data_IF_720532730707
#
_entry.id   IF_720532730707
#
_cell.length_a   1.000
_cell.length_b   1.000
_cell.length_c   1.000
_cell.angle_alpha   90.00
_cell.angle_beta   90.00
_cell.angle_gamma   90.00
#
_symmetry.space_group_name_H-M   'P 1'
#
loop_
_entity.id
_entity.type
_entity.pdbx_description
1 polymer ?
#
# COMPACT_ATOMS: atom_id res chain seq x y z
N UNK A 1 -70.06 39.88 5.94
CA UNK A 1 -68.68 40.86 6.70
C UNK A 1 -68.83 40.08 7.91
N UNK A 2 -67.51 39.19 8.32
CA UNK A 2 -65.95 39.74 7.28
C UNK A 2 -65.42 38.45 7.00
N UNK A 3 -64.99 38.08 6.03
CA UNK A 3 -64.03 37.19 5.67
C UNK A 3 -62.91 37.27 6.37
N UNK A 4 -62.11 36.46 7.19
CA UNK A 4 -60.92 36.68 8.20
C UNK A 4 -60.09 36.09 6.79
N UNK A 5 -59.71 35.90 6.06
CA UNK A 5 -58.12 35.51 5.37
C UNK A 5 -57.21 35.45 6.51
N UNK A 6 -57.22 34.05 6.70
CA UNK A 6 -56.25 33.73 7.04
C UNK A 6 -54.87 33.56 6.25
N UNK A 7 -53.92 34.30 6.26
CA UNK A 7 -52.52 34.74 5.57
C UNK A 7 -51.99 33.85 6.02
N UNK A 8 -51.74 32.49 5.41
CA UNK A 8 -50.60 31.67 5.11
C UNK A 8 -49.49 32.16 4.44
N UNK A 9 -48.84 32.56 5.34
CA UNK A 9 -47.18 32.99 5.44
C UNK A 9 -46.59 31.32 5.02
N UNK A 10 -46.83 31.14 3.78
CA UNK A 10 -45.67 30.11 2.94
C UNK A 10 -44.06 30.77 3.00
N UNK A 11 -44.02 29.78 4.36
CA UNK A 11 -42.21 30.38 4.82
C UNK A 11 -41.89 29.48 3.67
N UNK A 12 -40.94 30.24 2.83
CA UNK A 12 -40.23 29.83 1.41
C UNK A 12 -39.33 28.44 2.07
N UNK A 13 -39.95 27.44 2.24
CA UNK A 13 -38.87 25.87 1.77
C UNK A 13 -37.82 26.60 1.31
N UNK A 14 -36.63 26.58 1.62
CA UNK A 14 -35.00 27.09 0.97
C UNK A 14 -35.28 25.34 0.20
N UNK A 15 -35.58 24.85 -0.87
CA UNK A 15 -35.45 23.79 -1.46
C UNK A 15 -33.68 23.37 -2.04
N UNK A 16 -32.92 23.04 -1.07
CA UNK A 16 -31.36 23.07 -1.44
C UNK A 16 -31.61 22.69 -3.19
N UNK A 17 -30.99 23.51 -3.99
CA UNK A 17 -30.51 23.24 -5.14
C UNK A 17 -30.23 21.74 -5.48
N UNK A 18 -30.75 20.60 -6.29
CA UNK A 18 -30.57 18.92 -5.57
C UNK A 18 -28.94 19.12 -5.91
N UNK A 19 -28.56 20.12 -7.07
CA UNK A 19 -26.86 19.85 -7.54
C UNK A 19 -26.20 20.34 -6.95
N UNK A 20 -26.63 21.26 -6.05
CA UNK A 20 -25.59 21.93 -5.07
C UNK A 20 -25.65 20.85 -4.07
N UNK A 21 -26.56 20.35 -3.40
CA UNK A 21 -26.40 19.22 -2.54
C UNK A 21 -25.82 17.46 -3.23
N UNK A 22 -26.00 17.48 -4.47
CA UNK A 22 -25.19 16.19 -5.03
C UNK A 22 -23.82 16.30 -5.13
N UNK A 23 -23.17 17.98 -5.68
CA UNK A 23 -22.07 18.18 -5.66
C UNK A 23 -21.19 17.80 -4.15
N UNK A 24 -21.89 18.38 -2.97
CA UNK A 24 -21.71 18.61 -1.49
C UNK A 24 -21.67 16.94 -0.94
N UNK A 25 -22.61 16.44 -1.63
CA UNK A 25 -22.05 14.78 -1.24
C UNK A 25 -20.71 14.42 -2.09
N UNK A 26 -20.64 14.51 -3.42
CA UNK A 26 -19.81 14.12 -4.18
C UNK A 26 -18.41 14.75 -3.32
N UNK A 27 -18.25 15.75 -3.23
CA UNK A 27 -16.77 16.30 -2.10
C UNK A 27 -16.78 15.54 -1.30
N UNK A 28 -17.74 15.05 -0.49
CA UNK A 28 -17.58 14.37 0.84
C UNK A 28 -16.93 13.13 0.38
N UNK A 29 -17.79 12.28 -0.55
CA UNK A 29 -17.27 11.00 -0.46
C UNK A 29 -15.67 11.16 -1.34
N UNK A 30 -15.65 12.10 -2.41
CA UNK A 30 -13.65 12.37 -3.12
C UNK A 30 -12.84 12.38 -1.22
N UNK A 31 -13.47 13.28 -0.54
CA UNK A 31 -12.51 13.54 0.81
C UNK A 31 -12.14 12.26 1.45
N UNK A 32 -13.27 11.60 1.24
CA UNK A 32 -13.30 10.09 2.23
C UNK A 32 -12.16 9.15 1.41
N UNK A 33 -12.32 8.90 0.13
CA UNK A 33 -11.65 8.33 -0.67
C UNK A 33 -10.05 8.65 -0.91
N UNK A 34 -10.01 9.79 -0.67
CA UNK A 34 -8.23 10.75 -0.36
C UNK A 34 -7.80 10.14 0.74
N UNK A 35 -8.60 10.32 2.04
CA UNK A 35 -8.34 9.76 3.54
C UNK A 35 -7.96 8.04 3.05
N UNK A 36 -8.33 7.38 2.93
CA UNK A 36 -8.36 6.15 2.62
C UNK A 36 -7.00 5.95 1.64
N UNK A 37 -6.92 6.66 0.39
CA UNK A 37 -5.17 6.23 -0.16
C UNK A 37 -3.94 6.48 0.56
N UNK A 38 -4.45 7.93 1.57
CA UNK A 38 -3.33 8.04 2.00
C UNK A 38 -3.28 7.05 2.90
N UNK A 39 -3.79 6.81 3.55
CA UNK A 39 -4.14 5.58 4.79
C UNK A 39 -3.05 4.35 4.61
N UNK A 40 -3.68 3.66 3.39
CA UNK A 40 -2.99 2.79 2.13
C UNK A 40 -1.76 3.13 1.95
N UNK A 41 -0.98 4.10 1.55
CA UNK A 41 0.43 4.40 1.40
C UNK A 41 1.28 4.83 2.37
N UNK A 42 0.37 5.02 4.12
CA UNK A 42 1.35 5.18 4.91
C UNK A 42 1.38 3.82 5.16
N UNK A 43 0.22 2.89 5.21
CA UNK A 43 0.53 1.30 5.17
C UNK A 43 1.29 0.67 4.44
N UNK A 44 1.37 0.79 3.49
CA UNK A 44 2.62 0.36 2.31
C UNK A 44 4.02 0.72 2.39
N UNK A 45 4.02 2.19 3.31
CA UNK A 45 5.46 2.00 3.36
C UNK A 45 5.82 1.84 4.50
N UNK A 46 5.04 1.28 5.47
CA UNK A 46 5.42 0.73 6.83
C UNK A 46 5.72 -0.57 6.79
N UNK A 47 4.69 -1.22 5.33
CA UNK A 47 5.51 -2.52 5.19
C UNK A 47 6.50 -3.06 4.40
N UNK A 48 7.21 -1.91 3.97
CA UNK A 48 8.03 -1.86 2.70
C UNK A 48 7.64 -2.21 1.44
N UNK A 49 6.12 -2.34 0.76
CA UNK A 49 6.01 -3.17 -0.01
C UNK A 49 5.86 -1.84 -0.87
N UNK A 50 6.72 -1.97 -2.01
CA UNK A 50 6.67 -1.17 -3.37
C UNK A 50 6.29 -0.99 -4.69
N UNK A 51 6.32 -0.28 -5.05
CA UNK A 51 4.99 -0.08 -6.48
C UNK A 51 3.46 0.54 -5.64
N UNK A 52 3.45 0.75 -4.67
CA UNK A 52 2.79 1.99 -4.25
C UNK A 52 3.28 3.55 -3.91
N UNK A 53 3.38 3.85 -5.32
CA UNK A 53 3.79 5.24 -5.38
C UNK A 53 3.04 6.02 -5.28
N UNK A 54 3.24 7.20 -4.57
CA UNK A 54 2.36 8.17 -4.55
C UNK A 54 2.24 8.61 -5.96
N UNK A 55 1.09 8.95 -6.83
CA UNK A 55 0.68 9.23 -8.24
C UNK A 55 1.07 10.96 -8.00
N UNK A 56 1.94 11.12 -8.56
CA UNK A 56 2.19 12.81 -8.86
C UNK A 56 0.68 13.22 -9.88
N UNK A 57 -0.16 13.72 -8.70
CA UNK A 57 -0.61 14.34 -9.15
C UNK A 57 -0.49 15.41 -10.51
N UNK A 58 -0.78 15.05 -11.48
CA UNK A 58 -0.12 15.97 -12.87
C UNK A 58 -0.59 17.25 -12.79
N UNK A 59 0.41 18.56 -12.53
CA UNK A 59 -0.39 19.69 -12.49
C UNK A 59 -1.24 20.06 -13.19
N UNK A 60 -2.86 20.18 -12.70
CA UNK A 60 -3.97 20.62 -13.32
C UNK A 60 -3.35 21.87 -13.72
N UNK A 61 -3.35 21.61 -15.40
CA UNK A 61 -3.14 23.23 -15.94
C UNK A 61 -4.37 24.07 -15.21
N UNK A 62 -4.60 25.48 -14.27
CA UNK A 62 -5.92 25.93 -13.59
C UNK A 62 -6.45 25.25 -12.58
N UNK A 63 -6.50 26.32 -11.06
CA UNK A 63 -7.51 26.17 -10.08
C UNK A 63 -8.91 26.26 -11.15
N UNK A 64 -9.81 25.62 -11.60
CA UNK A 64 -10.99 25.47 -11.69
C UNK A 64 -12.26 24.75 -10.72
N UNK A 65 -13.34 25.41 -10.67
CA UNK A 65 -14.41 24.58 -10.46
C UNK A 65 -14.26 23.40 -11.41
N UNK A 66 -14.68 22.20 -10.81
CA UNK A 66 -15.01 20.72 -11.48
C UNK A 66 -16.52 20.66 -11.98
N UNK A 67 -17.09 20.40 -13.03
CA UNK A 67 -18.56 20.10 -13.20
C UNK A 67 -18.69 18.40 -12.42
N UNK A 68 -20.28 18.25 -12.65
CA UNK A 68 -20.69 17.47 -11.90
C UNK A 68 -20.36 16.01 -12.05
N UNK A 69 -20.14 15.77 -13.37
CA UNK A 69 -19.33 14.60 -14.05
C UNK A 69 -18.11 14.59 -13.70
N UNK A 70 -17.02 15.65 -14.10
CA UNK A 70 -15.81 15.45 -13.39
C UNK A 70 -15.58 15.03 -12.27
N UNK A 71 -16.63 15.62 -11.27
CA UNK A 71 -16.23 15.22 -9.82
C UNK A 71 -17.02 13.57 -10.00
N UNK A 72 -17.68 12.74 -10.41
CA UNK A 72 -17.93 11.32 -10.64
C UNK A 72 -16.60 10.93 -11.27
N UNK A 73 -16.26 11.13 -12.47
CA UNK A 73 -14.83 10.73 -13.07
C UNK A 73 -13.63 10.97 -11.78
N UNK A 74 -13.61 11.66 -11.27
CA UNK A 74 -12.17 11.87 -10.19
C UNK A 74 -13.20 10.71 -8.93
N UNK A 75 -14.08 10.41 -8.47
CA UNK A 75 -14.56 9.92 -7.74
C UNK A 75 -14.36 8.24 -7.93
N UNK A 76 -14.57 7.98 -9.12
CA UNK A 76 -14.18 6.92 -9.42
C UNK A 76 -13.01 6.35 -10.11
N UNK A 77 -11.93 7.25 -10.47
CA UNK A 77 -10.41 6.78 -10.43
C UNK A 77 -10.07 6.79 -9.05
N UNK A 78 -10.50 7.34 -7.99
CA UNK A 78 -9.90 7.72 -6.83
C UNK A 78 -10.50 5.99 -6.04
N UNK A 79 -11.64 5.71 -6.44
CA UNK A 79 -12.15 4.27 -5.44
C UNK A 79 -11.72 3.71 -6.57
N UNK A 80 -11.58 3.34 -7.83
CA UNK A 80 -10.14 2.16 -8.32
C UNK A 80 -9.15 2.38 -7.80
N UNK A 81 -8.26 3.26 -7.76
CA UNK A 81 -6.68 3.71 -6.79
C UNK A 81 -6.82 3.02 -5.55
N UNK A 82 -7.92 3.32 -4.69
CA UNK A 82 -8.14 2.51 -3.29
C UNK A 82 -7.93 1.20 -3.04
N UNK A 83 -8.49 0.57 -4.35
CA UNK A 83 -9.07 -0.53 -4.57
C UNK A 83 -8.00 -1.84 -4.90
N UNK A 84 -7.10 -0.94 -5.61
CA UNK A 84 -5.75 -1.57 -6.07
C UNK A 84 -4.66 -1.75 -5.00
N UNK A 85 -5.11 -0.15 -4.63
CA UNK A 85 -3.85 -0.09 -3.67
C UNK A 85 -3.91 -1.42 -2.39
N UNK A 86 -5.10 -1.14 -1.78
CA UNK A 86 -5.69 -1.91 -1.08
C UNK A 86 -5.46 -3.57 -1.29
N UNK A 87 -5.35 -3.90 -2.38
CA UNK A 87 -5.52 -5.26 -3.26
C UNK A 87 -3.55 -5.33 -3.37
N UNK A 88 -3.00 -4.75 -3.24
CA UNK A 88 -1.45 -5.18 -3.24
C UNK A 88 -0.96 -5.31 -1.94
N UNK A 89 -1.87 -4.45 -0.90
CA UNK A 89 -1.27 -4.69 0.54
C UNK A 89 -1.82 -5.84 0.90
N UNK A 90 -2.60 -6.69 0.88
CA UNK A 90 -3.27 -7.89 0.66
C UNK A 90 -2.61 -8.85 -0.08
N UNK A 91 -2.10 -8.85 -0.83
CA UNK A 91 -0.82 -9.75 -1.71
C UNK A 91 0.56 -9.71 -0.69
N UNK A 92 1.14 -8.49 -0.77
CA UNK A 92 2.21 -8.43 -0.01
C UNK A 92 2.23 -9.14 1.58
N UNK A 93 0.94 -9.16 2.26
CA UNK A 93 0.71 -9.30 3.47
C UNK A 93 0.90 -10.94 3.87
N UNK A 94 0.12 -11.41 2.58
CA UNK A 94 0.26 -12.83 2.55
C UNK A 94 1.29 -13.40 2.23
N UNK A 95 2.28 -12.76 1.25
CA UNK A 95 3.73 -12.98 0.24
C UNK A 95 4.57 -13.06 1.76
N UNK A 96 4.23 -11.99 2.55
CA UNK A 96 5.47 -11.64 3.88
C UNK A 96 5.33 -12.78 4.80
N UNK A 97 3.70 -13.52 5.12
CA UNK A 97 3.08 -14.42 6.00
C UNK A 97 3.55 -15.79 4.80
N UNK A 98 3.88 -15.81 4.43
CA UNK A 98 4.29 -17.24 3.33
C UNK A 98 6.00 -17.01 3.63
N UNK A 99 6.56 -16.26 3.58
CA UNK A 99 8.03 -16.33 3.48
C UNK A 99 8.60 -16.36 5.05
N UNK A 100 7.48 -15.69 6.37
CA UNK A 100 7.74 -15.99 7.44
C UNK A 100 7.67 -17.46 8.29
N UNK A 101 6.67 -17.93 7.47
CA UNK A 101 6.35 -19.61 7.91
C UNK A 101 7.70 -20.33 7.31
N UNK A 102 7.86 -19.87 6.31
CA UNK A 102 9.15 -20.59 5.51
C UNK A 102 10.74 -19.85 6.90
N UNK A 103 10.71 -18.95 6.94
CA UNK A 103 12.03 -18.83 7.73
C UNK A 103 11.81 -19.19 9.43
N UNK A 104 10.89 -19.49 9.64
CA UNK A 104 10.79 -20.53 10.83
C UNK A 104 10.81 -22.08 10.39
N UNK A 105 10.75 -22.69 8.86
CA UNK A 105 10.84 -24.00 8.71
C UNK A 105 12.29 -24.39 8.66
N UNK A 106 13.12 -23.26 8.28
CA UNK A 106 14.87 -22.91 7.89
C UNK A 106 15.22 -23.11 9.66
N UNK A 107 14.74 -22.61 10.45
CA UNK A 107 14.89 -22.80 11.65
C UNK A 107 14.68 -23.91 12.54
N UNK A 108 13.53 -24.29 12.27
CA UNK A 108 13.50 -26.32 12.98
C UNK A 108 14.36 -26.90 12.34
N UNK A 109 14.50 -27.52 10.68
CA UNK A 109 15.10 -28.11 9.83
C UNK A 109 16.30 -27.09 8.85
N UNK A 110 16.79 -26.81 9.56
CA UNK A 110 18.25 -26.17 8.24
C UNK A 110 18.51 -26.81 7.55
N UNK A 111 19.13 -28.32 7.43
CA UNK A 111 19.34 -29.23 6.69
C UNK A 111 18.26 -29.57 5.73
N UNK A 112 16.97 -29.28 5.63
CA UNK A 112 16.04 -29.94 4.57
C UNK A 112 16.05 -28.46 3.68
N UNK A 113 16.71 -27.42 4.02
CA UNK A 113 16.26 -26.03 3.35
C UNK A 113 17.75 -25.20 3.27
N UNK A 114 19.01 -26.08 2.65
CA UNK A 114 19.98 -26.17 2.24
C UNK A 114 20.31 -24.98 1.45
N UNK A 115 20.95 -24.24 1.94
CA UNK A 115 21.66 -23.06 1.05
C UNK A 115 20.22 -22.03 0.39
N UNK A 116 19.07 -22.21 1.14
CA UNK A 116 18.00 -21.01 1.21
C UNK A 116 17.73 -20.08 1.69
N UNK A 117 17.11 -19.15 0.84
CA UNK A 117 17.95 -17.64 1.31
C UNK A 117 16.27 -16.55 1.45
N UNK A 118 16.18 -15.89 2.24
CA UNK A 118 14.81 -15.20 2.74
C UNK A 118 15.23 -13.95 3.04
N UNK A 119 14.89 -12.90 2.57
CA UNK A 119 15.72 -11.14 2.64
C UNK A 119 14.59 -11.00 3.58
N UNK A 120 15.04 -9.85 4.56
CA UNK A 120 14.33 -9.09 5.29
C UNK A 120 13.39 -8.07 4.83
N UNK A 121 13.24 -8.25 3.31
CA UNK A 121 12.33 -7.28 2.67
C UNK A 121 11.20 -8.56 2.25
N UNK A 122 11.61 -9.68 1.98
CA UNK A 122 10.33 -10.15 2.04
C UNK A 122 9.38 -11.02 3.36
N UNK A 123 10.04 -10.51 4.59
CA UNK A 123 9.15 -10.47 5.50
C UNK A 123 9.26 -9.12 5.60
N UNK A 124 9.12 -8.42 5.29
CA UNK A 124 8.32 -7.43 5.69
C UNK A 124 8.87 -5.92 6.27
N UNK A 125 10.41 -6.44 6.81
CA UNK A 125 11.53 -5.83 7.58
C UNK A 125 11.83 -4.42 6.63
N UNK A 126 12.28 -3.39 6.95
CA UNK A 126 13.49 -2.46 6.46
C UNK A 126 14.52 -3.06 6.21
N UNK A 127 15.04 -4.05 6.69
CA UNK A 127 16.46 -4.08 6.73
C UNK A 127 16.87 -4.80 5.78
N UNK A 128 18.12 -4.34 4.85
CA UNK A 128 18.93 -4.98 4.37
C UNK A 128 19.21 -6.53 4.11
N UNK A 129 19.34 -7.17 5.26
CA UNK A 129 19.57 -8.09 5.51
C UNK A 129 19.33 -9.46 5.15
N UNK A 130 20.13 -10.87 5.15
CA UNK A 130 19.08 -12.09 4.19
C UNK A 130 19.25 -13.01 5.51
N UNK A 131 18.85 -13.44 5.30
CA UNK A 131 18.51 -15.03 6.40
C UNK A 131 18.60 -16.02 5.56
N UNK A 132 19.99 -16.99 5.39
CA UNK A 132 21.04 -18.10 5.02
C UNK A 132 20.76 -19.31 5.93
N UNK A 133 20.19 -20.19 5.27
CA UNK A 133 21.06 -21.53 5.45
C UNK A 133 22.08 -21.70 4.70
N UNK A 134 23.32 -22.43 5.75
CA UNK A 134 24.87 -22.38 5.44
C UNK A 134 25.36 -23.38 6.57
N UNK A 135 26.00 -24.30 5.70
CA UNK A 135 27.08 -25.34 6.70
C UNK A 135 27.65 -24.71 7.45
N UNK A 136 28.02 -25.51 8.60
CA UNK A 136 28.84 -25.29 9.71
C UNK A 136 29.94 -25.65 9.09
N UNK A 137 31.31 -24.94 9.77
CA UNK A 137 32.38 -25.12 9.38
C UNK A 137 32.78 -25.77 8.11
N UNK A 138 32.21 -25.11 6.86
CA UNK A 138 32.17 -25.32 5.51
C UNK A 138 31.81 -26.61 4.62
N UNK A 139 32.87 -27.11 3.90
CA UNK A 139 32.96 -28.52 3.08
C UNK A 139 32.92 -29.62 4.56
N UNK A 140 33.53 -29.66 5.57
CA UNK A 140 32.93 -30.73 6.58
C UNK A 140 31.52 -30.48 6.98
N UNK A 141 31.09 -29.60 7.45
CA UNK A 141 29.44 -29.71 7.98
C UNK A 141 28.48 -29.60 6.51
N UNK A 142 29.14 -29.61 5.61
CA UNK A 142 27.85 -30.03 4.34
C UNK A 142 28.44 -31.78 4.33
N UNK A 143 29.12 -32.37 4.55
CA UNK A 143 29.07 -33.62 4.61
C UNK A 143 28.69 -34.37 5.61
N UNK A 144 28.83 -33.58 6.88
CA UNK A 144 28.20 -34.56 8.23
C UNK A 144 26.61 -33.67 8.68
N UNK A 145 26.07 -32.67 7.51
CA UNK A 145 24.57 -32.16 7.61
C UNK A 145 24.56 -31.52 8.83
N UNK A 146 25.27 -30.85 9.04
CA UNK A 146 25.66 -29.84 9.90
C UNK A 146 25.35 -28.48 9.51
N UNK A 147 24.02 -28.02 9.81
CA UNK A 147 23.36 -27.03 8.61
C UNK A 147 23.17 -25.98 10.26
N UNK A 148 23.41 -24.54 9.76
CA UNK A 148 22.66 -22.99 10.93
C UNK A 148 22.13 -22.38 9.53
N UNK A 149 21.12 -21.44 10.29
CA UNK A 149 20.67 -20.52 9.76
C UNK A 149 21.52 -19.11 10.24
N UNK A 150 21.49 -18.34 9.69
CA UNK A 150 22.48 -17.13 10.29
C UNK A 150 21.72 -16.21 9.09
N UNK A 151 21.72 -14.87 10.25
CA UNK A 151 21.21 -13.54 9.50
C UNK A 151 22.89 -12.98 8.69
N UNK A 152 22.86 -12.40 7.46
CA UNK A 152 23.83 -11.63 7.45
C UNK A 152 23.50 -10.06 7.39
N UNK A 153 23.77 -9.46 8.26
CA UNK A 153 23.78 -7.48 8.41
C UNK A 153 23.74 -6.86 7.06
N UNK A 154 23.55 -7.62 6.19
CA UNK A 154 24.70 -6.52 4.91
C UNK A 154 23.60 -5.39 4.26
N UNK A 155 24.05 -4.68 4.89
CA UNK A 155 23.53 -3.13 4.62
C UNK A 155 24.83 -2.61 3.39
N UNK A 156 24.07 -2.85 2.02
CA UNK A 156 24.87 -2.35 1.00
C UNK A 156 24.75 -0.85 0.72
N UNK A 157 24.23 -0.38 1.53
CA UNK A 157 24.80 1.54 1.81
C UNK A 157 26.09 2.24 2.22
N UNK A 158 26.89 1.23 2.52
CA UNK A 158 28.09 1.35 3.05
C UNK A 158 29.21 0.92 1.91
N UNK A 159 28.68 0.64 0.69
CA UNK A 159 29.25 0.20 -0.41
C UNK A 159 28.21 0.89 -1.91
N UNK A 160 29.11 1.95 -1.84
CA UNK A 160 27.72 2.93 -3.05
C UNK A 160 27.60 2.12 -4.31
N UNK A 161 26.01 2.08 -4.42
CA UNK A 161 25.75 1.87 -5.72
C UNK A 161 26.50 1.50 -6.91
N UNK A 162 27.06 0.36 -7.21
CA UNK A 162 27.67 0.10 -8.30
C UNK A 162 26.69 -0.42 -8.50
N UNK A 163 25.61 -0.20 -9.55
CA UNK A 163 24.75 -0.47 -10.69
C UNK A 163 25.53 -1.64 -11.59
N UNK A 164 24.91 -2.77 -10.56
CA UNK A 164 25.45 -4.21 -11.49
C UNK A 164 25.05 -4.13 -13.35
N UNK A 165 25.93 -3.66 -13.82
CA UNK A 165 25.53 -3.83 -15.32
C UNK A 165 25.71 -5.55 -15.35
N UNK A 166 24.46 -5.59 -16.55
CA UNK A 166 24.28 -7.04 -16.97
C UNK A 166 24.43 -7.53 -18.11
N UNK A 167 25.96 -8.02 -18.31
CA UNK A 167 26.15 -7.68 -20.07
C UNK A 167 25.18 -8.73 -21.07
N UNK A 168 24.98 -8.31 -21.99
CA UNK A 168 24.01 -8.95 -23.07
C UNK A 168 24.60 -10.84 -22.72
#
# INVERSE_FOLDING_TARGET
MELQELDIVAEPVLVEDPELAARRSLRAQIARLEGQLAEALVTSFAQSIEGLEPTSCAPRAHARMLDLGELECVRDELAERVHASRARIAEAAEAQAASRIRLEQMRLEPGRHRFTRVSCRELGERGCGVWEVRPRLGLIGMLMGWWQLKLSSGCPLARGRELRSRPP
#
